data_IF_173618072644
#
_entry.id   IF_173618072644
#
_cell.length_a   1.000
_cell.length_b   1.000
_cell.length_c   1.000
_cell.angle_alpha   90.00
_cell.angle_beta   90.00
_cell.angle_gamma   90.00
#
_symmetry.space_group_name_H-M   'P 1'
#
loop_
_entity.id
_entity.type
_entity.pdbx_description
1 polymer ?
#
# COMPACT_ATOMS: atom_id res chain seq x y z
N UNK A 1 -15.28 10.44 6.53
CA UNK A 1 -14.46 9.85 7.05
C UNK A 1 -13.32 8.62 5.83
N UNK A 2 -12.25 8.35 6.83
CA UNK A 2 -11.58 7.36 6.18
C UNK A 2 -11.62 6.26 5.88
N UNK A 3 -11.63 5.09 5.51
CA UNK A 3 -11.70 3.56 5.38
C UNK A 3 -10.55 3.04 6.02
N UNK A 4 -10.80 2.30 6.99
CA UNK A 4 -9.65 1.12 7.41
C UNK A 4 -8.68 0.87 5.99
N UNK A 5 -7.41 0.80 5.86
CA UNK A 5 -6.78 0.38 5.29
C UNK A 5 -5.64 -0.83 6.11
N UNK A 6 -5.77 -2.16 5.57
CA UNK A 6 -5.02 -3.36 6.65
C UNK A 6 -4.06 -3.56 5.01
N UNK A 7 -3.12 -4.23 5.75
CA UNK A 7 -1.74 -5.13 4.80
C UNK A 7 -2.33 -6.29 5.01
N UNK A 8 -2.51 -7.21 3.40
CA UNK A 8 -2.89 -8.71 3.89
C UNK A 8 -1.19 -9.79 3.64
N UNK A 9 -0.34 -9.05 3.11
CA UNK A 9 0.89 -9.56 2.91
C UNK A 9 1.60 -8.96 1.83
N UNK A 10 2.70 -9.67 1.48
CA UNK A 10 3.38 -9.78 -0.06
C UNK A 10 3.52 -10.54 -0.64
N UNK A 11 3.42 -10.28 -1.91
CA UNK A 11 3.17 -10.93 -2.84
C UNK A 11 4.13 -11.24 -3.41
N UNK A 12 5.07 -10.11 -3.60
CA UNK A 12 6.48 -10.49 -4.64
C UNK A 12 7.42 -9.42 -3.84
N UNK A 13 8.77 -9.94 -3.49
CA UNK A 13 9.81 -9.47 -2.67
C UNK A 13 11.34 -9.07 -3.74
N UNK A 14 11.85 -8.46 -4.38
CA UNK A 14 12.47 -8.48 -5.11
C UNK A 14 13.63 -6.59 -4.56
N UNK A 15 13.92 -6.62 -3.51
CA UNK A 15 14.12 -5.48 -3.27
C UNK A 15 15.28 -4.88 -4.58
N UNK A 16 15.29 -3.43 -5.15
CA UNK A 16 14.48 -2.41 -4.22
C UNK A 16 12.87 -2.41 -4.35
N UNK A 17 12.25 -3.40 -4.76
CA UNK A 17 10.94 -3.36 -4.88
C UNK A 17 10.23 -4.65 -4.05
N UNK A 18 8.90 -4.32 -3.82
CA UNK A 18 8.13 -5.03 -3.43
C UNK A 18 6.59 -4.66 -3.19
N UNK A 19 5.93 -5.72 -3.91
CA UNK A 19 4.28 -5.87 -4.36
C UNK A 19 3.75 -6.17 -3.01
N UNK A 20 2.97 -5.30 -2.07
CA UNK A 20 2.27 -5.26 -1.16
C UNK A 20 0.64 -5.50 -1.39
N UNK A 21 0.11 -6.70 -0.93
CA UNK A 21 -1.26 -6.38 -0.92
C UNK A 21 -1.95 -6.03 0.19
N UNK A 22 -2.94 -5.29 0.20
CA UNK A 22 -3.44 -4.20 1.08
C UNK A 22 -5.78 -4.51 0.36
N UNK A 23 -6.04 -4.02 1.53
CA UNK A 23 -7.29 -4.57 1.39
C UNK A 23 -7.99 -2.77 2.43
N UNK A 24 -9.33 -2.34 1.94
CA UNK A 24 -9.92 -0.92 2.07
C UNK A 24 -11.25 -1.45 3.00
N UNK A 25 -11.41 -1.15 3.97
CA UNK A 25 -12.43 -2.34 4.69
C UNK A 25 -13.70 -1.22 4.76
N UNK A 26 -14.83 -1.32 4.78
CA UNK A 26 -16.47 -0.76 5.46
C UNK A 26 -17.12 -1.12 6.71
N UNK A 27 -16.46 -1.61 8.37
CA UNK A 27 -16.91 -2.47 9.03
C UNK A 27 -16.14 -4.20 8.32
N UNK A 28 -17.23 -4.63 8.36
CA UNK A 28 -16.56 -6.24 7.81
C UNK A 28 -17.14 -6.02 6.30
N UNK A 29 -17.34 -5.46 5.03
CA UNK A 29 -17.59 -5.64 4.12
C UNK A 29 -15.91 -4.80 3.91
N UNK A 30 -15.25 -5.81 2.32
CA UNK A 30 -14.17 -5.18 1.73
C UNK A 30 -14.44 -4.56 0.32
N UNK A 31 -14.17 -3.60 0.92
CA UNK A 31 -14.50 -2.04 -0.82
C UNK A 31 -13.50 -2.64 -1.55
N UNK A 32 -12.35 -2.32 -1.06
CA UNK A 32 -11.04 -2.93 -2.25
C UNK A 32 -10.41 -3.78 -1.81
N UNK A 33 -10.01 -5.01 -2.55
CA UNK A 33 -8.60 -6.06 -2.40
C UNK A 33 -7.67 -5.87 -3.22
N UNK A 34 -6.42 -4.84 -3.07
CA UNK A 34 -5.11 -4.88 -4.24
C UNK A 34 -4.15 -5.27 -4.24
N UNK A 35 -3.21 -4.76 -4.71
CA UNK A 35 -1.28 -4.59 -4.45
C UNK A 35 -1.00 -3.63 -4.99
N UNK A 36 -0.56 -2.83 -4.29
CA UNK A 36 0.65 -1.78 -5.05
C UNK A 36 1.98 -2.23 -4.45
N UNK A 37 2.82 -1.16 -5.63
CA UNK A 37 4.26 -1.32 -5.25
C UNK A 37 5.07 -0.97 -5.09
N UNK A 38 5.40 -0.90 -3.66
CA UNK A 38 6.54 -0.14 -2.71
C UNK A 38 7.75 -0.11 -3.64
N UNK A 39 8.87 1.00 -4.07
CA UNK A 39 10.15 0.77 -4.50
C UNK A 39 11.22 2.15 -3.65
N UNK A 40 11.72 0.90 -2.67
CA UNK A 40 12.50 1.43 -2.01
C UNK A 40 13.79 2.48 -3.01
N UNK A 41 14.58 3.52 -2.38
CA UNK A 41 15.22 4.52 -2.80
C UNK A 41 16.18 5.42 -1.49
N UNK A 42 17.22 5.20 -2.06
CA UNK A 42 18.28 6.09 -1.43
C UNK A 42 17.40 7.47 -0.75
N UNK A 43 16.35 8.15 -0.69
CA UNK A 43 15.96 9.14 -0.50
C UNK A 43 14.56 8.62 0.48
N UNK A 44 14.15 7.59 0.39
CA UNK A 44 13.06 6.77 1.02
C UNK A 44 12.27 5.99 0.27
N UNK A 45 10.80 5.27 0.15
CA UNK A 45 10.04 4.84 -0.97
C UNK A 45 8.91 5.43 -1.25
N UNK A 46 8.67 4.78 -2.86
CA UNK A 46 7.89 5.55 -3.26
C UNK A 46 6.88 4.32 -3.35
N UNK A 47 5.33 4.67 -3.70
CA UNK A 47 4.50 4.00 -3.93
C UNK A 47 3.44 4.25 -5.22
N UNK A 48 3.41 3.04 -5.94
CA UNK A 48 2.70 2.86 -6.96
C UNK A 48 1.74 2.05 -7.28
N UNK A 49 0.65 2.99 -7.70
CA UNK A 49 -1.21 2.07 -7.28
C UNK A 49 -0.88 1.78 -8.68
N UNK A 50 -2.15 0.73 -8.98
CA UNK A 50 -2.71 0.07 -10.09
C UNK A 50 -3.81 1.09 -10.40
N UNK A 51 -3.52 1.64 -11.78
CA UNK A 51 -4.94 2.29 -12.08
C UNK A 51 -6.45 2.26 -12.35
N UNK A 52 -6.80 0.68 -11.80
CA UNK A 52 -8.28 0.68 -11.57
C UNK A 52 -8.42 1.14 -10.27
N UNK A 53 -6.88 0.70 -9.38
CA UNK A 53 -7.49 1.09 -8.18
C UNK A 53 -7.04 2.50 -7.79
N UNK A 54 -6.86 3.70 -8.26
CA UNK A 54 -7.10 4.84 -8.07
C UNK A 54 -8.24 5.13 -8.74
N UNK A 55 -9.01 4.50 -9.94
CA UNK A 55 -10.30 4.99 -10.18
C UNK A 55 -11.22 4.62 -8.91
N UNK A 56 -11.42 3.17 -8.61
CA UNK A 56 -12.07 3.16 -7.58
C UNK A 56 -11.90 4.35 -6.23
N UNK A 57 -10.62 4.08 -5.43
CA UNK A 57 -10.61 5.32 -4.78
C UNK A 57 -11.23 6.48 -4.60
N UNK A 58 -11.18 7.26 -5.87
CA UNK A 58 -11.24 8.43 -6.53
C UNK A 58 -12.66 8.37 -6.78
N UNK A 59 -13.96 7.40 -6.42
CA UNK A 59 -15.35 7.28 -6.35
C UNK A 59 -15.48 7.35 -4.78
N UNK A 60 -14.79 6.81 -3.38
CA UNK A 60 -15.06 6.83 -2.45
C UNK A 60 -15.43 8.46 -1.47
N UNK A 61 -16.12 8.32 -0.73
CA UNK A 61 -16.27 9.51 -0.21
C UNK A 61 -14.78 10.12 0.83
N UNK A 62 -14.23 11.38 0.25
CA UNK A 62 -13.50 11.91 0.65
C UNK A 62 -11.83 11.21 -0.02
N UNK A 63 -11.78 11.10 -1.67
CA UNK A 63 -10.59 10.24 -2.37
C UNK A 63 -9.39 10.94 -1.95
N UNK A 64 -8.90 11.83 -1.81
CA UNK A 64 -7.81 12.59 -1.54
C UNK A 64 -7.24 12.04 0.60
N UNK A 65 -8.09 11.77 1.10
CA UNK A 65 -7.91 11.37 2.69
C UNK A 65 -7.27 9.97 2.16
N UNK A 66 -8.35 9.30 1.11
CA UNK A 66 -8.43 7.66 1.49
C UNK A 66 -7.39 7.18 0.49
N UNK A 67 -6.82 8.26 -0.68
CA UNK A 67 -5.69 8.20 -1.19
C UNK A 67 -3.94 7.75 -0.03
N UNK A 68 -4.49 9.20 0.37
CA UNK A 68 -3.34 9.90 1.32
C UNK A 68 -2.73 8.37 2.03
N UNK A 69 -4.08 7.91 3.18
CA UNK A 69 -4.15 6.83 3.96
C UNK A 69 -3.63 5.58 3.29
N UNK A 70 -4.10 4.90 2.45
CA UNK A 70 -3.53 3.72 1.16
C UNK A 70 -1.89 4.37 1.11
N UNK A 71 -1.53 4.96 0.83
CA UNK A 71 0.04 5.61 0.54
C UNK A 71 1.28 5.42 2.14
N UNK A 72 0.61 6.08 2.78
CA UNK A 72 1.22 6.00 4.55
C UNK A 72 1.23 4.50 5.09
N UNK A 73 -0.17 3.97 4.80
CA UNK A 73 0.05 2.37 5.17
C UNK A 73 1.16 1.51 4.23
N UNK A 74 0.72 1.63 3.14
CA UNK A 74 1.94 0.76 1.99
C UNK A 74 3.34 1.41 2.10
N UNK A 75 3.80 2.76 2.34
CA UNK A 75 5.47 3.25 2.39
C UNK A 75 5.79 2.89 4.03
N UNK A 76 4.81 2.46 5.00
CA UNK A 76 5.27 2.14 6.17
C UNK A 76 5.32 0.57 6.55
N UNK A 77 4.87 -0.37 5.57
CA UNK A 77 4.95 -1.38 5.49
C UNK A 77 6.03 -2.14 4.56
N UNK A 78 5.98 -1.29 3.20
CA UNK A 78 7.33 -1.16 2.40
C UNK A 78 9.17 -1.04 2.73
N UNK A 79 8.83 0.01 3.57
CA UNK A 79 9.87 0.59 5.18
C UNK A 79 10.63 -0.59 5.64
N UNK A 80 9.59 -1.01 6.28
CA UNK A 80 9.90 -2.28 7.18
C UNK A 80 10.43 -3.44 6.88
N UNK A 81 9.98 -3.79 5.70
CA UNK A 81 10.09 -4.77 4.52
C UNK A 81 11.63 -4.86 3.89
N UNK A 82 12.23 -3.25 3.50
CA UNK A 82 13.59 -2.74 3.37
C UNK A 82 14.30 -3.09 4.22
N UNK A 83 14.07 -2.54 5.25
CA UNK A 83 14.91 -2.74 6.78
C UNK A 83 14.87 -4.45 7.42
N UNK A 84 13.93 -4.96 7.20
CA UNK A 84 14.17 -6.57 7.41
C UNK A 84 15.28 -6.88 6.32
N UNK A 85 14.78 -6.91 4.98
CA UNK A 85 15.67 -7.54 3.93
C UNK A 85 17.48 -6.92 4.08
N UNK A 86 17.83 -5.70 4.74
CA UNK A 86 19.09 -5.26 4.90
C UNK A 86 19.33 -5.73 6.28
N UNK A 87 18.82 -6.56 7.41
CA UNK A 87 19.35 -6.99 8.56
C UNK A 87 19.80 -8.54 8.50
N UNK A 88 18.98 -9.06 7.44
CA UNK A 88 18.97 -10.72 6.95
C UNK A 88 20.46 -10.73 6.16
N UNK A 89 21.58 -9.66 5.31
CA UNK A 89 22.69 -9.40 5.25
C UNK A 89 23.43 -9.07 6.23
#
# INVERSE_FOLDING_TARGET
>A
MAYPVEIRGVEEQQHPFYVIRYVIKNGDEELLVSVARYVHTGQGGKVQFLEPDLRKIRRMPDPVKQMSEVERVIKNEGARLAEEAKNKK
#
